data_IF_390962513999
#
_entry.id   IF_390962513999
#
_cell.length_a   1.000
_cell.length_b   1.000
_cell.length_c   1.000
_cell.angle_alpha   90.00
_cell.angle_beta   90.00
_cell.angle_gamma   90.00
#
_symmetry.space_group_name_H-M   'P 1'
#
loop_
_entity.id
_entity.type
_entity.pdbx_description
1 polymer ?
#
# COMPACT_ATOMS: atom_id res chain seq x y z
N UNK A 1 41.00 48.47 28.99
CA UNK A 1 40.22 48.68 27.80
C UNK A 1 38.66 48.46 27.68
N UNK A 2 38.11 49.51 27.96
CA UNK A 2 36.48 49.16 28.15
C UNK A 2 35.88 48.96 26.67
N UNK A 3 35.23 47.95 26.67
CA UNK A 3 35.15 47.06 24.78
C UNK A 3 33.53 48.20 24.69
N UNK A 4 34.05 48.81 23.64
CA UNK A 4 32.70 49.87 23.34
C UNK A 4 31.60 48.54 22.67
N UNK A 5 30.54 48.47 23.83
CA UNK A 5 29.39 47.32 23.68
C UNK A 5 28.27 47.80 22.60
N UNK A 6 27.93 48.81 22.48
CA UNK A 6 27.18 49.83 21.24
C UNK A 6 27.99 49.61 20.19
N UNK A 7 29.14 49.23 19.84
CA UNK A 7 29.77 49.26 18.31
C UNK A 7 29.49 47.87 18.16
N UNK A 8 29.65 47.07 19.54
CA UNK A 8 29.81 45.39 19.36
C UNK A 8 28.39 45.13 19.00
N UNK A 9 27.41 45.76 19.33
CA UNK A 9 25.73 45.62 18.84
C UNK A 9 25.69 45.73 17.69
N UNK A 10 26.54 46.95 17.39
CA UNK A 10 25.76 47.44 15.79
C UNK A 10 26.49 46.61 14.80
N UNK A 11 28.06 46.03 15.20
CA UNK A 11 28.47 44.50 14.66
C UNK A 11 27.77 43.12 14.31
N UNK A 12 26.91 42.94 15.31
CA UNK A 12 26.66 41.63 15.53
C UNK A 12 25.12 41.64 14.13
N UNK A 13 24.33 42.89 14.69
CA UNK A 13 23.21 43.20 13.55
C UNK A 13 23.76 43.25 12.41
N UNK A 14 24.54 43.87 12.02
CA UNK A 14 24.89 43.94 10.56
C UNK A 14 25.47 42.37 10.28
N UNK A 15 26.39 41.84 11.50
CA UNK A 15 26.17 40.57 10.84
C UNK A 15 25.03 39.58 10.41
N UNK A 16 23.96 39.56 11.34
CA UNK A 16 22.77 39.00 11.57
C UNK A 16 22.14 39.24 10.23
N UNK A 17 21.75 40.90 9.48
CA UNK A 17 21.68 40.72 8.48
C UNK A 17 22.29 39.95 7.37
N UNK A 18 23.62 40.06 7.01
CA UNK A 18 24.42 39.71 5.76
C UNK A 18 24.25 38.03 5.96
N UNK A 19 23.86 37.50 7.27
CA UNK A 19 23.89 35.95 7.36
C UNK A 19 22.48 35.93 6.81
N UNK A 20 21.17 36.81 6.90
CA UNK A 20 19.92 36.37 6.56
C UNK A 20 19.59 37.12 5.07
N UNK A 21 20.93 37.51 4.13
CA UNK A 21 20.57 38.08 2.97
C UNK A 21 21.84 36.84 2.35
N UNK A 22 22.57 36.08 2.81
CA UNK A 22 23.35 34.99 2.15
C UNK A 22 22.43 33.57 2.43
N UNK A 23 21.67 33.43 3.12
CA UNK A 23 20.82 32.26 3.54
C UNK A 23 19.69 32.82 2.10
N UNK A 24 18.97 33.95 2.04
CA UNK A 24 18.41 34.46 0.94
C UNK A 24 19.03 34.03 -0.71
N UNK A 25 20.17 34.62 -0.86
CA UNK A 25 20.77 34.42 -2.18
C UNK A 25 21.16 32.37 -2.36
N UNK A 26 21.04 31.85 -1.30
CA UNK A 26 21.22 30.47 -1.35
C UNK A 26 20.03 29.76 -1.68
N UNK A 27 19.00 30.25 -1.00
CA UNK A 27 17.75 29.70 -1.32
C UNK A 27 17.68 29.87 -1.93
N UNK A 28 17.58 30.76 -3.06
CA UNK A 28 16.75 31.49 -4.50
C UNK A 28 18.42 30.59 -5.40
N UNK A 29 19.45 30.40 -5.56
CA UNK A 29 20.54 30.22 -6.04
C UNK A 29 20.07 28.33 -6.06
N UNK A 30 19.23 27.94 -5.13
CA UNK A 30 19.28 26.39 -4.61
C UNK A 30 17.47 26.45 -4.97
N UNK A 31 16.89 27.27 -5.68
CA UNK A 31 15.73 27.42 -6.64
C UNK A 31 15.55 27.54 -8.12
N UNK A 32 17.10 27.11 -8.70
CA UNK A 32 17.05 27.27 -9.74
C UNK A 32 16.56 26.03 -10.43
N UNK A 33 16.11 25.57 -11.66
CA UNK A 33 15.31 24.67 -12.19
C UNK A 33 15.47 23.05 -11.97
N UNK A 34 16.32 22.63 -10.35
CA UNK A 34 16.10 21.79 -9.82
C UNK A 34 15.57 21.31 -9.28
N UNK A 35 14.98 20.28 -8.47
CA UNK A 35 13.65 19.35 -7.74
C UNK A 35 13.60 20.10 -6.93
N UNK A 36 11.89 20.87 -7.27
CA UNK A 36 11.16 21.10 -6.13
C UNK A 36 10.39 19.89 -5.40
N UNK A 37 10.62 19.59 -3.97
CA UNK A 37 9.36 18.67 -3.17
C UNK A 37 8.13 19.73 -3.36
N UNK A 38 7.19 19.10 -5.12
CA UNK A 38 5.71 20.07 -4.63
C UNK A 38 5.18 19.26 -3.54
N UNK A 39 3.87 19.42 -3.29
CA UNK A 39 3.35 18.66 -2.58
C UNK A 39 2.75 17.43 -3.11
N UNK A 40 2.79 16.50 -4.14
CA UNK A 40 3.21 15.65 -5.10
C UNK A 40 4.35 14.94 -5.54
N UNK A 41 5.08 13.83 -4.56
CA UNK A 41 6.24 13.41 -5.23
C UNK A 41 5.78 12.15 -5.42
N UNK A 42 5.71 11.64 -7.03
CA UNK A 42 5.52 10.54 -6.95
C UNK A 42 5.93 9.16 -6.42
N UNK A 43 8.02 9.01 -6.00
CA UNK A 43 8.02 8.22 -5.48
C UNK A 43 8.02 8.23 -4.11
N UNK A 44 7.83 9.01 -3.55
CA UNK A 44 7.94 8.88 -1.78
C UNK A 44 6.01 8.21 -1.86
N UNK A 45 5.07 8.73 -2.15
CA UNK A 45 3.59 8.04 -2.07
C UNK A 45 3.62 6.63 -2.52
N UNK A 46 4.96 6.36 -3.76
CA UNK A 46 4.96 4.75 -3.87
C UNK A 46 5.14 3.79 -2.77
N UNK A 47 6.43 4.83 -2.44
CA UNK A 47 7.24 3.59 -1.36
C UNK A 47 5.90 3.88 -0.33
N UNK A 48 5.39 5.01 0.43
CA UNK A 48 3.72 5.04 1.20
C UNK A 48 3.18 3.84 1.22
N UNK A 49 2.41 4.32 -0.48
CA UNK A 49 1.77 3.01 -0.98
C UNK A 49 2.08 1.06 -0.85
N UNK A 50 3.48 0.92 -1.10
CA UNK A 50 4.25 0.14 -0.79
C UNK A 50 4.18 -0.65 0.45
N UNK A 51 4.91 0.24 1.51
CA UNK A 51 4.64 -0.14 2.66
C UNK A 51 3.16 -0.47 3.27
N UNK A 52 2.02 0.83 3.12
CA UNK A 52 0.78 0.77 3.51
C UNK A 52 0.01 -0.64 3.48
N UNK A 53 0.49 -1.08 1.90
CA UNK A 53 -0.55 -1.97 1.08
C UNK A 53 0.05 -3.26 1.79
N UNK A 54 1.56 -3.55 2.95
CA UNK A 54 1.53 -4.83 3.48
C UNK A 54 0.54 -5.01 4.61
N UNK A 55 0.12 -4.06 5.57
CA UNK A 55 -0.90 -3.76 6.26
C UNK A 55 -2.62 -3.74 5.77
N UNK A 56 -2.09 -3.38 4.37
CA UNK A 56 -4.20 -3.41 3.91
C UNK A 56 -4.01 -4.72 3.29
N UNK A 57 -2.92 -5.78 3.09
CA UNK A 57 -2.99 -6.95 2.69
C UNK A 57 -3.25 -8.02 4.34
N UNK A 58 -2.81 -7.60 5.54
CA UNK A 58 -2.69 -8.48 6.46
C UNK A 58 -4.23 -8.27 7.24
N UNK A 59 -4.92 -7.05 6.61
CA UNK A 59 -6.35 -6.58 7.22
C UNK A 59 -7.32 -7.30 6.48
N UNK A 60 -6.88 -7.52 5.20
CA UNK A 60 -7.50 -8.11 4.39
C UNK A 60 -7.55 -9.64 4.10
N UNK A 61 -6.49 -10.25 4.93
CA UNK A 61 -6.12 -11.63 4.82
C UNK A 61 -7.04 -11.99 5.85
N UNK A 62 -7.08 -11.50 7.43
CA UNK A 62 -7.30 -11.63 8.37
C UNK A 62 -8.87 -11.52 7.96
N UNK A 63 -9.49 -10.81 7.39
CA UNK A 63 -11.08 -10.69 7.04
C UNK A 63 -11.32 -11.91 6.48
N UNK A 64 -10.38 -12.87 5.69
CA UNK A 64 -10.92 -13.67 5.04
C UNK A 64 -10.49 -15.03 5.93
N UNK A 65 -9.80 -14.78 6.85
CA UNK A 65 -9.45 -16.04 8.27
C UNK A 65 -10.43 -16.52 8.68
N UNK A 66 -11.49 -14.67 8.96
CA UNK A 66 -12.80 -14.88 9.84
C UNK A 66 -14.11 -15.07 8.87
N UNK A 67 -13.82 -14.82 7.82
CA UNK A 67 -15.00 -14.90 7.13
C UNK A 67 -15.51 -16.02 6.31
N UNK A 68 -13.93 -16.77 6.01
CA UNK A 68 -14.02 -18.04 5.28
C UNK A 68 -14.89 -19.29 6.26
N UNK A 69 -14.74 -19.34 7.32
CA UNK A 69 -15.65 -20.44 8.53
C UNK A 69 -17.22 -20.15 8.36
N UNK A 70 -17.21 -18.99 7.88
CA UNK A 70 -18.88 -18.50 8.61
C UNK A 70 -19.65 -19.03 6.96
N UNK A 71 -18.25 -19.21 6.17
CA UNK A 71 -18.96 -19.73 4.38
C UNK A 71 -18.71 -21.29 4.12
N UNK A 72 -18.39 -21.70 5.10
CA UNK A 72 -17.91 -23.18 5.30
C UNK A 72 -16.39 -23.72 4.72
N UNK A 73 -16.16 -22.44 4.54
CA UNK A 73 -14.45 -22.95 3.78
C UNK A 73 -13.56 -22.77 4.72
N UNK A 74 -12.34 -23.37 4.39
CA UNK A 74 -11.08 -23.67 5.41
C UNK A 74 -10.39 -22.22 5.57
N UNK A 75 -10.16 -21.72 6.21
CA UNK A 75 -9.38 -20.08 6.60
C UNK A 75 -8.19 -19.33 5.85
N UNK A 76 -7.51 -20.73 4.98
CA UNK A 76 -6.34 -20.01 4.12
C UNK A 76 -7.05 -20.24 2.96
N UNK A 77 -8.12 -20.73 2.59
CA UNK A 77 -8.60 -21.22 0.99
C UNK A 77 -8.23 -19.50 0.62
N UNK A 78 -7.87 -18.62 0.68
CA UNK A 78 -7.56 -17.37 -0.51
C UNK A 78 -5.91 -18.05 -0.73
N UNK A 79 -5.10 -18.38 0.56
CA UNK A 79 -3.61 -18.37 0.41
C UNK A 79 -3.44 -20.16 -0.62
N UNK A 80 -4.12 -20.37 -1.10
CA UNK A 80 -4.07 -21.74 -1.76
C UNK A 80 -4.69 -21.31 -3.46
N UNK A 81 -5.07 -20.33 -3.55
CA UNK A 81 -5.26 -19.30 -4.62
C UNK A 81 -3.99 -19.07 -5.36
N UNK A 82 -3.05 -18.15 -4.19
CA UNK A 82 -1.23 -17.47 -4.63
C UNK A 82 -0.75 -18.89 -4.64
N UNK A 83 -0.79 -19.92 -4.04
CA UNK A 83 0.15 -21.00 -3.73
C UNK A 83 -0.25 -22.28 -5.51
N UNK A 84 -1.55 -21.54 -6.13
CA UNK A 84 -1.23 -22.45 -7.42
C UNK A 84 -0.58 -21.67 -8.17
N UNK A 85 0.08 -20.47 -8.45
CA UNK A 85 0.93 -20.09 -9.19
C UNK A 85 2.41 -20.66 -9.19
N UNK A 86 2.69 -21.09 -8.22
CA UNK A 86 4.08 -21.79 -8.14
C UNK A 86 4.24 -23.08 -8.04
N UNK A 87 2.70 -23.79 -7.54
CA UNK A 87 2.44 -25.24 -7.35
C UNK A 87 1.85 -25.32 -8.00
N UNK A 88 0.99 -25.23 -9.12
CA UNK A 88 -0.20 -25.69 -10.01
C UNK A 88 -1.27 -26.46 -9.11
N UNK A 89 -1.41 -27.29 -9.67
CA UNK A 89 -2.74 -28.36 -8.95
C UNK A 89 -2.32 -28.64 -8.13
N UNK A 90 -1.07 -28.98 -7.47
CA UNK A 90 -0.65 -29.34 -6.14
C UNK A 90 -1.58 -28.61 -5.21
N UNK A 91 -1.24 -27.18 -5.41
CA UNK A 91 -1.88 -26.40 -4.30
C UNK A 91 -3.00 -26.42 -3.76
N UNK A 92 -3.98 -27.06 -4.74
CA UNK A 92 -5.35 -27.67 -4.33
C UNK A 92 -5.43 -28.73 -3.74
N UNK A 93 -4.79 -29.55 -3.45
CA UNK A 93 -4.19 -30.89 -2.65
C UNK A 93 -4.06 -30.77 -1.16
N UNK A 94 -3.35 -29.44 -0.81
CA UNK A 94 -2.77 -29.07 0.23
C UNK A 94 -4.21 -29.23 1.61
N UNK A 95 -5.25 -28.75 1.06
CA UNK A 95 -6.37 -28.14 2.21
C UNK A 95 -7.29 -29.84 2.16
N UNK A 96 -7.31 -30.83 1.17
CA UNK A 96 -8.36 -32.08 1.08
C UNK A 96 -7.52 -33.07 2.54
N UNK A 97 -6.95 -32.92 2.85
CA UNK A 97 -6.00 -34.08 3.70
C UNK A 97 -6.04 -33.78 5.45
N UNK A 98 -6.19 -34.36 6.23
CA UNK A 98 -6.41 -34.18 7.92
C UNK A 98 -5.06 -33.89 8.04
N UNK A 99 -3.89 -34.11 7.25
CA UNK A 99 -2.63 -33.11 7.63
C UNK A 99 -1.84 -32.28 7.36
N UNK A 100 -3.16 -31.23 7.63
CA UNK A 100 -2.76 -29.82 7.34
C UNK A 100 -1.36 -28.98 7.73
N UNK A 101 -1.08 -29.91 8.88
CA UNK A 101 -0.39 -29.23 10.35
C UNK A 101 1.37 -30.04 9.78
N UNK A 102 1.32 -31.02 8.79
CA UNK A 102 2.25 -31.34 8.33
C UNK A 102 3.65 -30.66 8.69
N UNK A 103 4.55 -30.57 8.86
CA UNK A 103 5.89 -29.23 9.00
C UNK A 103 6.28 -28.90 7.52
N UNK A 104 6.30 -29.52 6.37
CA UNK A 104 6.43 -29.02 4.81
C UNK A 104 4.84 -28.44 4.65
N UNK A 105 3.74 -28.73 4.90
CA UNK A 105 2.91 -27.51 4.73
C UNK A 105 2.69 -26.45 5.33
N UNK A 106 3.31 -26.37 6.54
CA UNK A 106 3.63 -25.17 6.67
C UNK A 106 4.31 -24.38 6.58
N UNK A 107 5.45 -24.53 5.79
CA UNK A 107 6.63 -23.82 5.12
C UNK A 107 5.71 -23.10 3.66
N UNK A 108 5.00 -24.05 3.17
CA UNK A 108 4.06 -23.98 1.86
C UNK A 108 3.32 -22.63 1.94
N UNK A 109 2.70 -22.73 3.12
CA UNK A 109 1.65 -21.97 3.91
C UNK A 109 2.05 -20.80 3.92
N UNK A 110 3.31 -20.58 4.84
CA UNK A 110 4.00 -19.29 4.73
C UNK A 110 4.56 -18.55 3.72
N UNK A 111 4.68 -19.23 2.68
CA UNK A 111 5.58 -19.31 1.24
C UNK A 111 4.35 -18.29 0.29
N UNK A 112 3.11 -18.94 0.55
CA UNK A 112 1.74 -18.14 0.32
C UNK A 112 1.49 -17.49 0.84
N UNK A 113 1.65 -17.25 1.97
CA UNK A 113 1.27 -15.82 2.62
C UNK A 113 2.44 -14.77 2.62
N UNK A 114 3.60 -15.20 2.31
CA UNK A 114 4.26 -13.99 1.93
C UNK A 114 4.18 -13.96 0.33
N UNK A 115 3.70 -14.33 -0.67
CA UNK A 115 3.20 -14.19 -2.09
C UNK A 115 1.84 -13.18 -1.62
N UNK A 116 1.32 -13.55 -0.45
CA UNK A 116 0.02 -12.91 -0.70
C UNK A 116 0.65 -11.37 -0.47
N UNK A 117 0.97 -11.08 0.89
CA UNK A 117 1.53 -9.67 1.40
C UNK A 117 2.58 -8.97 0.11
N UNK A 118 3.75 -9.32 -0.46
CA UNK A 118 4.10 -8.68 -1.21
C UNK A 118 3.29 -8.59 -2.99
N UNK A 119 2.28 -9.56 -3.14
CA UNK A 119 1.35 -8.68 -4.22
C UNK A 119 0.58 -7.63 -3.40
N UNK A 120 0.46 -7.65 -1.94
CA UNK A 120 -0.63 -6.69 -1.65
C UNK A 120 0.34 -5.22 -1.85
N UNK A 121 1.86 -5.60 -1.33
CA UNK A 121 2.76 -4.25 -1.29
C UNK A 121 2.62 -3.84 -2.99
N UNK A 122 2.66 -4.38 -3.72
CA UNK A 122 2.13 -4.10 -5.29
C UNK A 122 1.62 -3.05 -5.23
N UNK A 123 0.11 -3.54 -5.06
CA UNK A 123 -1.04 -3.07 -5.57
C UNK A 123 -1.18 -1.74 -4.65
N UNK A 124 -0.22 -1.99 -3.48
CA UNK A 124 -0.66 -0.88 -2.43
C UNK A 124 -0.52 0.59 -3.10
N UNK A 125 0.77 0.79 -4.13
CA UNK A 125 1.42 1.68 -4.51
C UNK A 125 0.03 2.08 -5.16
N UNK A 126 -0.55 1.59 -6.76
CA UNK A 126 -1.53 2.33 -7.54
C UNK A 126 -2.37 2.88 -6.63
N UNK A 127 -3.15 2.16 -5.51
CA UNK A 127 -4.15 2.67 -4.37
C UNK A 127 -3.81 3.62 -3.74
N UNK A 128 -2.66 3.84 -3.06
CA UNK A 128 -2.17 4.96 -2.50
C UNK A 128 -1.90 6.71 -3.20
N UNK A 129 -1.03 6.22 -4.52
CA UNK A 129 -0.99 7.06 -5.72
C UNK A 129 -2.34 7.28 -5.91
N UNK A 130 -3.53 7.06 -5.90
CA UNK A 130 -4.79 7.28 -6.73
C UNK A 130 -5.22 8.32 -5.30
N UNK A 131 -5.60 7.89 -4.16
CA UNK A 131 -5.39 8.76 -3.14
C UNK A 131 -4.95 9.85 -3.12
N UNK A 132 -3.64 9.87 -2.99
CA UNK A 132 -2.63 11.34 -2.82
C UNK A 132 -2.92 12.38 -4.01
N UNK A 133 -3.71 11.54 -5.44
CA UNK A 133 -3.78 12.40 -6.60
C UNK A 133 -5.04 12.86 -6.75
N UNK A 134 -6.19 12.03 -6.05
CA UNK A 134 -7.40 12.73 -6.26
C UNK A 134 -8.32 12.53 -5.47
N UNK A 135 -7.44 12.51 -3.83
CA UNK A 135 -8.80 12.64 -2.59
C UNK A 135 -7.77 12.98 -1.33
N UNK A 136 -6.30 13.65 -2.13
CA UNK A 136 -5.40 14.38 -0.64
C UNK A 136 -5.86 15.61 -0.28
N UNK A 137 -6.77 16.63 -0.64
CA UNK A 137 -7.92 17.30 0.23
C UNK A 137 -9.07 16.89 0.72
N UNK A 138 -9.73 15.68 0.48
CA UNK A 138 -10.82 15.28 0.57
C UNK A 138 -10.71 14.32 1.95
N UNK A 139 -12.05 14.68 2.55
CA UNK A 139 -12.12 14.15 4.01
C UNK A 139 -12.15 12.29 3.75
N UNK A 140 -12.54 11.71 4.88
CA UNK A 140 -12.18 10.45 4.99
C UNK A 140 -13.62 9.33 3.76
N UNK A 141 -14.61 10.10 3.96
CA UNK A 141 -15.83 9.22 2.52
C UNK A 141 -14.79 9.79 0.76
N UNK A 142 -14.75 10.76 0.38
CA UNK A 142 -13.81 11.34 -0.54
C UNK A 142 -13.01 10.22 -0.68
N UNK A 143 -11.77 9.58 0.59
CA UNK A 143 -10.75 8.86 0.23
C UNK A 143 -11.24 7.44 0.35
N UNK A 144 -12.59 6.74 0.77
CA UNK A 144 -13.11 5.35 0.49
C UNK A 144 -13.87 5.30 -0.70
N UNK A 145 -14.33 6.63 -1.08
CA UNK A 145 -14.70 6.04 -2.82
C UNK A 145 -13.90 6.34 -3.61
N UNK A 146 -12.62 6.85 -3.44
CA UNK A 146 -11.68 6.60 -4.63
C UNK A 146 -11.04 5.43 -4.19
N UNK A 147 -10.98 5.13 -3.30
CA UNK A 147 -10.15 3.29 -2.64
C UNK A 147 -11.48 2.63 -3.44
N UNK A 148 -12.67 2.49 -2.95
CA UNK A 148 -13.23 1.33 -3.59
C UNK A 148 -13.56 1.52 -4.77
N UNK A 149 -13.28 2.47 -5.90
CA UNK A 149 -12.98 2.52 -7.60
C UNK A 149 -11.56 1.67 -7.87
N UNK A 150 -10.68 2.21 -6.99
CA UNK A 150 -9.34 1.74 -7.47
C UNK A 150 -9.30 0.06 -6.93
N UNK A 151 -10.28 -0.25 -6.28
CA UNK A 151 -9.70 -1.44 -5.68
C UNK A 151 -10.42 -2.28 -6.65
N UNK A 152 -11.84 -2.29 -6.61
CA UNK A 152 -12.85 -2.74 -8.47
C UNK A 152 -11.96 -2.84 -9.50
N UNK A 153 -11.67 -1.62 -9.78
CA UNK A 153 -10.70 -1.97 -10.79
C UNK A 153 -9.60 -3.51 -10.68
N UNK A 154 -9.09 -3.01 -9.58
CA UNK A 154 -8.12 -4.04 -9.47
C UNK A 154 -8.14 -5.33 -9.37
N UNK A 155 -9.24 -5.30 -8.47
CA UNK A 155 -9.90 -6.61 -8.76
C UNK A 155 -10.61 -7.49 -9.78
N UNK A 156 -11.03 -6.45 -10.49
CA UNK A 156 -11.72 -6.57 -11.60
C UNK A 156 -10.83 -7.31 -13.29
N UNK A 157 -9.20 -6.72 -12.98
CA UNK A 157 -8.43 -6.93 -13.98
C UNK A 157 -7.47 -8.04 -13.55
N UNK A 158 -7.42 -8.03 -12.16
CA UNK A 158 -6.65 -9.03 -11.20
C UNK A 158 -8.25 -10.68 -11.34
N UNK A 159 -9.17 -10.56 -11.24
CA UNK A 159 -10.09 -12.05 -11.29
C UNK A 159 -10.20 -12.81 -12.49
N UNK A 160 -10.63 -11.10 -13.16
CA UNK A 160 -11.03 -11.97 -14.69
C UNK A 160 -10.21 -11.72 -15.80
N UNK A 161 -9.54 -11.03 -15.41
CA UNK A 161 -8.41 -10.31 -16.70
C UNK A 161 -7.19 -11.35 -16.33
N UNK A 162 -6.33 -11.21 -15.33
CA UNK A 162 -5.43 -12.13 -15.22
C UNK A 162 -5.40 -13.59 -14.64
N UNK A 163 -6.70 -14.08 -13.36
CA UNK A 163 -6.43 -15.28 -13.23
C UNK A 163 -7.25 -15.79 -14.62
N UNK A 164 -8.33 -15.67 -14.90
CA UNK A 164 -9.11 -16.35 -15.63
C UNK A 164 -7.98 -16.71 -16.91
N UNK A 165 -6.79 -15.84 -17.27
CA UNK A 165 -6.31 -16.05 -18.60
C UNK A 165 -5.23 -17.28 -17.83
N UNK A 166 -4.60 -16.77 -16.64
CA UNK A 166 -3.28 -17.33 -16.21
C UNK A 166 -3.51 -18.69 -16.05
N UNK A 167 -4.35 -18.89 -14.89
CA UNK A 167 -5.21 -20.29 -14.36
C UNK A 167 -4.87 -21.32 -14.86
N UNK A 168 -5.55 -21.49 -16.25
CA UNK A 168 -5.61 -22.44 -17.13
C UNK A 168 -4.52 -22.57 -17.81
N UNK A 169 -3.32 -21.97 -18.07
CA UNK A 169 -2.19 -22.89 -18.02
C UNK A 169 -1.27 -23.21 -16.78
N UNK A 170 -1.48 -23.11 -15.31
CA UNK A 170 -1.12 -23.55 -14.50
C UNK A 170 -1.85 -24.79 -13.83
N UNK A 171 -3.15 -25.07 -14.28
CA UNK A 171 -4.60 -25.71 -13.74
C UNK A 171 -4.89 -26.75 -14.48
N UNK A 172 -4.17 -28.13 -15.33
CA UNK A 172 -4.56 -28.73 -15.57
C UNK A 172 -6.03 -29.42 -15.07
N UNK A 173 -6.94 -29.28 -15.90
CA UNK A 173 -8.51 -30.03 -15.07
C UNK A 173 -9.92 -29.42 -15.85
N UNK A 174 -10.96 -30.20 -14.94
CA UNK A 174 -12.29 -29.50 -15.61
C UNK A 174 -12.57 -28.32 -15.53
N UNK A 175 -12.98 -27.15 -16.20
CA UNK A 175 -13.38 -26.10 -16.18
C UNK A 175 -14.36 -25.51 -14.93
N UNK A 176 -14.79 -26.76 -14.22
CA UNK A 176 -15.84 -26.89 -12.76
C UNK A 176 -14.43 -26.18 -11.73
N UNK A 177 -13.16 -26.87 -11.83
CA UNK A 177 -12.11 -26.49 -10.54
C UNK A 177 -11.29 -25.10 -10.56
N UNK A 178 -12.04 -24.47 -11.88
CA UNK A 178 -10.83 -23.47 -11.55
C UNK A 178 -11.63 -22.09 -10.44
N UNK A 179 -10.37 -21.79 -10.47
CA UNK A 179 -10.91 -20.51 -9.32
C UNK A 179 -11.75 -19.49 -9.50
N UNK A 180 -11.38 -18.98 -10.90
CA UNK A 180 -12.47 -18.10 -11.58
C UNK A 180 -13.63 -18.25 -12.54
N UNK A 181 -13.63 -19.69 -12.15
CA UNK A 181 -15.62 -19.80 -12.49
C UNK A 181 -16.17 -19.25 -11.76
N UNK A 182 -17.17 -19.01 -12.62
CA UNK A 182 -18.95 -18.61 -11.90
C UNK A 182 -19.35 -19.64 -10.88
N UNK A 183 -18.46 -20.72 -10.74
CA UNK A 183 -18.91 -21.83 -9.97
C UNK A 183 -18.10 -21.18 -8.50
N UNK A 184 -18.96 -21.12 -7.37
CA UNK A 184 -18.62 -20.78 -6.42
C UNK A 184 -17.85 -21.92 -5.36
N UNK A 185 -17.21 -22.89 -6.07
CA UNK A 185 -16.82 -23.96 -5.15
C UNK A 185 -15.53 -23.55 -4.12
N UNK A 186 -14.28 -22.78 -5.08
CA UNK A 186 -13.29 -22.16 -4.47
C UNK A 186 -13.81 -20.88 -3.54
N UNK A 187 -13.38 -19.81 -4.67
CA UNK A 187 -13.34 -18.39 -3.93
C UNK A 187 -14.79 -17.81 -4.99
N UNK A 188 -15.70 -17.29 -4.38
CA UNK A 188 -16.91 -16.83 -4.62
C UNK A 188 -16.30 -15.17 -5.02
N UNK A 189 -16.73 -14.42 -6.46
CA UNK A 189 -16.43 -13.77 -6.99
C UNK A 189 -16.76 -12.67 -6.12
N UNK A 190 -17.70 -12.47 -5.21
CA UNK A 190 -18.43 -10.82 -4.49
C UNK A 190 -17.25 -11.23 -2.85
N UNK A 191 -16.69 -12.36 -2.29
CA UNK A 191 -15.62 -12.26 -1.12
C UNK A 191 -14.53 -11.75 -2.16
N UNK A 192 -14.29 -11.99 -3.09
CA UNK A 192 -12.60 -11.51 -3.54
C UNK A 192 -12.71 -9.97 -3.74
N UNK A 193 -13.98 -9.36 -4.13
CA UNK A 193 -14.83 -7.96 -4.20
C UNK A 193 -14.17 -7.54 -3.11
N UNK A 194 -15.15 -7.91 -1.68
CA UNK A 194 -15.25 -7.35 -0.49
C UNK A 194 -13.78 -7.54 0.09
N UNK A 195 -13.04 -8.32 -0.41
CA UNK A 195 -11.14 -8.49 -0.06
C UNK A 195 -10.30 -7.33 -0.50
N UNK A 196 -10.79 -7.10 -1.58
CA UNK A 196 -10.32 -5.83 -2.13
C UNK A 196 -10.84 -4.74 -1.98
N UNK A 197 -11.64 -4.39 -1.55
CA UNK A 197 -12.83 -3.10 -0.91
C UNK A 197 -11.61 -3.41 0.40
N UNK A 198 -12.09 -4.07 1.22
CA UNK A 198 -10.94 -4.40 2.15
C UNK A 198 -9.81 -3.62 2.69
N UNK A 199 -9.04 -4.56 1.80
CA UNK A 199 -7.54 -3.81 1.18
C UNK A 199 -7.05 -2.26 1.03
N UNK A 200 -8.37 -1.75 0.21
CA UNK A 200 -8.26 -0.55 0.22
C UNK A 200 -8.98 0.70 0.72
N UNK A 201 -10.18 0.45 1.74
CA UNK A 201 -10.35 0.97 3.22
C UNK A 201 -9.72 0.75 3.84
N UNK A 202 -8.21 0.26 4.26
CA UNK A 202 -7.52 -0.37 5.42
C UNK A 202 -6.39 1.38 4.51
N UNK A 203 -5.95 0.99 3.60
CA UNK A 203 -5.32 1.94 2.46
C UNK A 203 -5.80 3.51 3.05
N UNK A 204 -6.74 3.25 2.43
CA UNK A 204 -7.70 4.73 3.15
C UNK A 204 -7.57 5.59 4.15
N UNK A 205 -7.58 4.65 5.17
CA UNK A 205 -7.85 4.58 6.63
C UNK A 205 -6.42 4.88 7.14
N UNK A 206 -5.57 4.51 6.56
CA UNK A 206 -4.37 4.81 7.06
C UNK A 206 -3.90 5.77 5.80
N UNK A 207 -4.16 6.27 5.26
CA UNK A 207 -3.32 7.51 4.44
C UNK A 207 -3.17 8.60 5.67
N UNK A 208 -3.43 8.84 6.33
CA UNK A 208 -2.55 10.49 7.24
C UNK A 208 -1.21 9.79 7.24
N UNK A 209 -0.72 8.50 7.17
CA UNK A 209 0.29 7.62 8.28
C UNK A 209 1.37 8.29 7.04
N UNK A 210 0.90 8.04 5.97
CA UNK A 210 1.70 8.27 4.47
C UNK A 210 2.05 10.11 3.81
N UNK A 211 1.53 10.94 4.54
CA UNK A 211 1.44 11.99 3.60
C UNK A 211 2.31 12.43 3.63
N UNK A 212 3.06 13.19 3.09
CA UNK A 212 4.22 14.24 2.76
C UNK A 212 4.10 14.93 3.44
N UNK A 213 4.99 15.82 4.59
CA UNK A 213 4.75 16.72 5.48
C UNK A 213 6.24 17.35 5.52
N UNK A 214 6.82 18.49 4.14
CA UNK A 214 7.71 19.53 4.44
C UNK A 214 8.47 19.87 6.08
N UNK A 215 9.49 19.32 5.70
CA UNK A 215 10.90 19.73 7.03
C UNK A 215 10.45 21.26 7.20
N UNK A 216 9.49 21.67 8.36
CA UNK A 216 9.82 23.33 8.48
C UNK A 216 11.17 22.98 9.57
N UNK A 217 11.96 24.35 9.69
CA UNK A 217 13.24 24.33 10.63
C UNK A 217 12.20 24.97 11.83
N UNK A 218 12.83 24.88 13.35
CA UNK A 218 12.17 24.69 14.53
C UNK A 218 12.29 26.38 13.87
N UNK A 219 13.17 27.39 13.67
CA UNK A 219 13.07 28.92 14.01
C UNK A 219 11.97 29.40 12.93
N UNK A 220 11.32 28.21 12.37
CA UNK A 220 10.27 29.32 11.48
C UNK A 220 8.29 29.36 12.20
N UNK A 221 8.75 28.73 13.38
CA UNK A 221 7.67 28.15 14.40
C UNK A 221 7.29 29.53 14.84
N UNK A 222 8.28 30.47 15.40
CA UNK A 222 8.26 31.77 16.68
C UNK A 222 8.39 33.14 16.22
N UNK A 223 7.72 33.13 14.55
CA UNK A 223 6.92 34.64 14.15
C UNK A 223 5.98 34.11 13.52
N UNK A 224 4.53 34.20 14.69
CA UNK A 224 3.32 34.43 14.24
C UNK A 224 2.78 35.13 15.65
#
# INVERSE_FOLDING_TARGET
>A
MAIDLEAKLQELEALKAQVERLENEIRTARSGPGWRATGYYSAYYATAGFLLGSLGAIVSLLFNMVGAPLAGKSPLELIRVYLTFPLGEKALQLTQGQNTYAVNNRVILAFGCCLYLATGMLWGIPVYMALARFAATGGLIKRLVVASIVSLLIWGIMFYGILSWLQPLLVEGDPGNWITSFNPVFLPWWVAAATHLVFGWTIALLYPLGVYHAYRRPTETGAA
#
